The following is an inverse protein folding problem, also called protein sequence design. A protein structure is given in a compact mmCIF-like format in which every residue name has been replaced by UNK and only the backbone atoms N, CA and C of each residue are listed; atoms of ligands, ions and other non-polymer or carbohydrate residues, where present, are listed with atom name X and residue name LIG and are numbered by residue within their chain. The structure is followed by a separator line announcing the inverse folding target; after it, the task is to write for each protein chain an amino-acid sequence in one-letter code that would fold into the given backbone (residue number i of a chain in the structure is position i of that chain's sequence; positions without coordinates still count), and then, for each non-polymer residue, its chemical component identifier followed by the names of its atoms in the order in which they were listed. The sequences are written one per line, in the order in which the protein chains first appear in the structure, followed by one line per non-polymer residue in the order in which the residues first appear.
data_IF_704226117537
#
_entry.id   IF_704226117537
#
_cell.length_a   1.000
_cell.length_b   1.000
_cell.length_c   1.000
_cell.angle_alpha   90.00
_cell.angle_beta   90.00
_cell.angle_gamma   90.00
#
_symmetry.space_group_name_H-M   'P 1'
#
loop_
_entity.id
_entity.type
_entity.pdbx_description
1 polymer ?
#
# COMPACT_ATOMS: atom_id res chain seq x y z
N UNK A 1 -3.63 1.15 1.60
CA UNK A 1 -3.29 0.68 0.31
C UNK A 1 -4.67 0.36 -0.46
N UNK A 2 -5.58 1.07 -0.59
CA UNK A 2 -6.95 0.69 -1.34
C UNK A 2 -7.75 0.89 -2.86
N UNK A 3 -8.79 -0.17 -3.16
CA UNK A 3 -8.29 -0.46 -4.77
C UNK A 3 -10.00 -0.39 -4.48
N UNK A 4 -10.60 0.21 -5.76
CA UNK A 4 -11.66 0.18 -6.01
C UNK A 4 -12.23 -0.86 -7.24
N UNK A 5 -13.34 -1.89 -7.17
CA UNK A 5 -13.11 -2.83 -7.96
C UNK A 5 -14.90 -2.68 -8.36
N UNK A 6 -15.33 -2.82 -9.54
CA UNK A 6 -16.31 -2.74 -10.28
C UNK A 6 -16.64 -3.89 -10.72
N UNK A 7 -18.29 -4.69 -10.82
CA UNK A 7 -18.41 -5.36 -11.60
C UNK A 7 -19.26 -4.73 -12.73
N UNK A 8 -18.33 -4.98 -14.21
CA UNK A 8 -18.81 -4.37 -15.23
C UNK A 8 -19.45 -5.02 -16.28
N UNK A 9 -19.44 -6.50 -15.70
CA UNK A 9 -20.19 -7.87 -16.70
C UNK A 9 -21.99 -7.94 -16.05
N UNK A 10 -22.56 -8.49 -16.71
CA UNK A 10 -24.14 -8.56 -16.66
C UNK A 10 -24.78 -9.76 -15.57
N UNK A 11 -23.76 -9.97 -14.95
CA UNK A 11 -23.92 -11.07 -14.01
C UNK A 11 -23.04 -11.65 -13.13
N UNK A 12 -23.22 -11.80 -11.88
CA UNK A 12 -22.46 -12.46 -10.76
C UNK A 12 -21.18 -13.21 -10.88
N UNK A 13 -19.96 -13.01 -10.30
CA UNK A 13 -18.34 -13.87 -10.38
C UNK A 13 -17.50 -13.61 -9.50
N UNK A 14 -16.51 -13.98 -9.81
CA UNK A 14 -15.66 -13.51 -8.69
C UNK A 14 -13.96 -13.42 -9.27
N UNK A 15 -13.33 -12.46 -8.76
CA UNK A 15 -12.52 -11.72 -9.46
C UNK A 15 -11.39 -11.35 -7.91
N UNK A 16 -9.89 -12.54 -8.00
CA UNK A 16 -8.83 -12.19 -7.15
C UNK A 16 -8.34 -11.03 -7.28
N UNK A 17 -7.99 -10.21 -6.77
CA UNK A 17 -7.29 -9.01 -6.64
C UNK A 17 -6.25 -9.21 -6.29
N UNK A 18 -4.93 -8.88 -6.94
CA UNK A 18 -3.55 -9.45 -5.46
C UNK A 18 -2.73 -7.62 -5.93
N UNK A 19 -2.31 -7.82 -4.61
CA UNK A 19 -1.19 -6.45 -4.53
C UNK A 19 -0.05 -6.69 -4.38
N UNK A 20 0.81 -6.40 -5.30
CA UNK A 20 2.09 -6.62 -5.43
C UNK A 20 3.06 -5.57 -4.62
N UNK A 21 4.36 -5.97 -4.18
CA UNK A 21 5.36 -4.80 -3.64
C UNK A 21 6.61 -5.69 -4.63
N UNK A 22 7.49 -5.12 -5.46
CA UNK A 22 8.43 -5.08 -5.40
C UNK A 22 8.20 -5.91 -6.91
N UNK A 23 6.85 -6.55 -7.33
CA UNK A 23 6.98 -7.49 -8.79
C UNK A 23 6.43 -8.71 -7.70
N UNK A 24 6.46 -9.10 -6.25
CA UNK A 24 6.31 -9.85 -5.40
C UNK A 24 4.62 -9.82 -4.69
N UNK A 25 3.72 -11.24 -5.27
CA UNK A 25 2.80 -11.03 -4.24
C UNK A 25 2.69 -10.75 -2.82
N UNK A 26 2.35 -9.72 -2.31
CA UNK A 26 2.23 -8.81 -0.81
C UNK A 26 0.75 -9.92 -0.36
N UNK A 27 -0.21 -9.41 -0.88
CA UNK A 27 -1.41 -9.62 -0.52
C UNK A 27 -2.57 -9.98 -1.47
N UNK A 28 -3.29 -11.21 -1.53
CA UNK A 28 -4.57 -10.79 -2.37
C UNK A 28 -5.47 -11.12 -1.51
N UNK A 29 -7.00 -10.47 -2.46
CA UNK A 29 -8.41 -10.35 -1.77
C UNK A 29 -9.15 -11.69 -2.84
N UNK A 30 -9.89 -12.37 -2.70
CA UNK A 30 -11.22 -12.56 -3.93
C UNK A 30 -12.34 -11.84 -3.46
N UNK A 31 -13.19 -11.23 -4.16
CA UNK A 31 -14.02 -10.50 -4.36
C UNK A 31 -15.46 -10.72 -5.13
N UNK A 32 -16.34 -11.12 -4.74
CA UNK A 32 -17.65 -11.31 -5.19
C UNK A 32 -18.82 -10.31 -5.12
N UNK A 33 -18.78 -10.18 -6.65
CA UNK A 33 -19.64 -8.48 -6.83
C UNK A 33 -20.96 -8.84 -8.03
N UNK A 34 -22.19 -8.73 -7.11
CA UNK A 34 -23.21 -8.56 -8.40
C UNK A 34 -22.95 -7.90 -9.33
N UNK A 35 -23.73 -7.84 -10.55
CA UNK A 35 -23.91 -7.23 -11.83
C UNK A 35 -23.68 -5.41 -11.62
N UNK A 36 -23.22 -4.77 -12.28
CA UNK A 36 -23.93 -3.42 -12.04
C UNK A 36 -22.34 -3.12 -10.38
N UNK A 37 -22.13 -4.02 -9.40
CA UNK A 37 -21.89 -3.73 -8.09
C UNK A 37 -20.32 -3.01 -7.97
N UNK A 38 -20.03 -2.75 -7.04
CA UNK A 38 -18.91 -2.22 -6.82
C UNK A 38 -18.50 -1.99 -5.18
N UNK A 39 -17.28 -2.46 -5.05
CA UNK A 39 -16.74 -2.57 -3.50
C UNK A 39 -15.20 -1.57 -3.29
N UNK A 40 -14.65 -1.23 -2.77
CA UNK A 40 -13.17 -1.15 -2.54
C UNK A 40 -12.86 -2.34 -0.97
N UNK A 41 -11.87 -2.59 -1.90
CA UNK A 41 -10.72 -3.36 -1.25
C UNK A 41 -9.22 -3.21 -0.47
N UNK A 42 -9.03 -3.17 1.20
CA UNK A 42 -7.96 -2.21 1.51
C UNK A 42 -7.28 -3.94 1.89
N UNK A 43 -6.09 -3.06 1.48
CA UNK A 43 -4.53 -3.81 1.92
C UNK A 43 -3.72 -2.85 2.97
N UNK A 44 -3.45 -3.33 4.14
CA UNK A 44 -2.63 -2.88 5.33
C UNK A 44 -0.90 -2.87 4.50
N UNK A 45 -0.29 -2.14 4.31
CA UNK A 45 1.22 -1.98 4.18
C UNK A 45 2.00 -1.52 5.47
N UNK A 46 2.74 -2.39 5.70
CA UNK A 46 3.67 -1.66 6.58
C UNK A 46 5.21 -2.19 6.08
N UNK A 47 5.83 -1.16 6.01
CA UNK A 47 7.44 -1.46 5.95
C UNK A 47 8.04 -0.84 6.48
N UNK A 48 9.50 -1.70 7.29
CA UNK A 48 10.11 -0.83 8.30
C UNK A 48 11.54 -0.37 7.40
N UNK A 49 12.02 -1.16 6.18
CA UNK A 49 13.40 -0.59 5.51
C UNK A 49 12.82 0.04 4.93
N UNK A 50 13.96 1.37 5.20
CA UNK A 50 14.12 2.69 4.17
C UNK A 50 14.76 2.19 2.62
N UNK A 51 13.63 3.11 1.40
CA UNK A 51 13.62 2.82 0.34
C UNK A 51 12.63 3.19 -0.34
N UNK A 52 12.30 3.12 -2.15
CA UNK A 52 11.30 2.84 -2.64
C UNK A 52 10.88 1.89 -2.91
N UNK A 53 9.36 1.64 -2.77
CA UNK A 53 8.36 0.44 -3.33
C UNK A 53 7.72 0.32 -4.67
N UNK A 54 7.86 0.03 -5.48
CA UNK A 54 6.79 -0.23 -6.23
C UNK A 54 5.69 -1.01 -5.96
N UNK A 55 4.31 -0.50 -5.76
CA UNK A 55 3.25 -1.17 -5.35
C UNK A 55 2.54 -1.49 -6.94
N UNK A 56 2.02 -2.89 -6.83
CA UNK A 56 1.67 -3.12 -8.15
C UNK A 56 0.09 -4.16 -8.01
N UNK A 57 -0.97 -2.90 -8.42
CA UNK A 57 -2.23 -3.62 -8.49
C UNK A 57 -3.29 -4.04 -9.90
N UNK A 58 -3.35 -5.78 -10.16
CA UNK A 58 -3.50 -5.45 -11.82
C UNK A 58 -2.65 -5.13 -12.80
N UNK A 59 -3.16 -3.84 -13.59
CA UNK A 59 -2.38 -3.33 -14.76
C UNK A 59 -1.64 -1.97 -13.92
N UNK A 60 -2.31 -1.61 -13.15
CA UNK A 60 -1.44 -0.23 -12.51
C UNK A 60 -0.92 -0.48 -11.38
N UNK A 61 0.17 0.39 -11.78
CA UNK A 61 1.77 0.41 -10.37
C UNK A 61 1.71 2.02 -9.83
N UNK A 62 2.34 1.91 -8.73
CA UNK A 62 2.74 3.26 -8.50
C UNK A 62 4.02 3.25 -6.81
N UNK A 63 4.87 4.14 -6.99
CA UNK A 63 5.64 3.98 -5.66
C UNK A 63 5.52 4.49 -4.55
N UNK A 64 5.80 3.94 -3.57
CA UNK A 64 6.31 5.00 -2.03
C UNK A 64 7.51 4.85 -1.64
N UNK A 65 7.95 6.22 -0.81
CA UNK A 65 9.04 6.13 -0.15
C UNK A 65 8.75 5.76 1.63
N UNK A 66 9.60 4.82 1.66
CA UNK A 66 9.90 4.95 3.24
C UNK A 66 11.12 5.30 3.51
N UNK A 67 10.68 6.58 4.02
CA UNK A 67 12.30 7.71 4.50
C UNK A 67 12.81 6.58 6.09
N UNK A 68 13.68 6.57 6.62
CA UNK A 68 14.40 6.50 7.65
C UNK A 68 14.32 7.75 8.29
N UNK A 69 13.29 7.96 9.46
CA UNK A 69 13.94 8.94 10.08
C UNK A 69 14.98 8.85 10.76
N UNK A 70 16.04 9.21 10.09
CA UNK A 70 17.59 9.62 10.99
C UNK A 70 16.99 10.73 11.66
N UNK A 71 16.87 10.04 12.88
CA UNK A 71 17.08 10.79 14.64
C UNK A 71 18.61 11.28 13.98
N UNK A 72 18.27 13.10 13.76
CA UNK A 72 18.93 13.38 13.31
C UNK A 72 20.12 13.96 14.31
N UNK A 73 21.56 13.31 13.76
CA UNK A 73 22.65 12.83 14.65
C UNK A 73 23.37 14.42 14.37
N UNK A 74 23.43 15.57 14.95
CA UNK A 74 24.20 16.44 15.35
C UNK A 74 24.02 17.72 14.73
N UNK A 75 22.84 18.43 15.63
CA UNK A 75 24.33 19.73 15.93
C UNK A 75 24.56 19.56 17.96
N UNK A 76 25.07 19.11 18.25
CA UNK A 76 25.76 19.46 19.66
C UNK A 76 26.42 20.97 20.07
N UNK A 77 25.55 21.22 20.61
CA UNK A 77 26.04 22.78 21.56
C UNK A 77 27.31 21.50 22.54
N UNK A 78 28.45 22.56 22.36
CA UNK A 78 29.65 22.20 23.60
C UNK A 78 28.82 22.30 24.49
N UNK A 79 28.68 21.45 25.64
CA UNK A 79 28.65 21.51 27.12
C UNK A 79 26.98 20.83 27.95
N UNK A 80 26.10 20.25 27.29
CA UNK A 80 24.89 19.31 27.44
C UNK A 80 25.15 18.04 26.96
N UNK A 81 23.96 17.50 28.77
CA UNK A 81 24.41 16.27 28.36
C UNK A 81 23.58 15.36 26.93
N UNK A 82 24.18 13.67 27.53
CA UNK A 82 24.08 13.02 26.26
C UNK A 82 22.52 12.44 25.28
N UNK A 83 22.25 12.65 24.39
CA UNK A 83 20.88 12.42 23.61
C UNK A 83 20.80 10.95 23.61
N UNK A 84 19.83 10.47 23.94
CA UNK A 84 19.03 8.72 23.68
C UNK A 84 18.43 9.09 22.50
N UNK A 85 18.93 8.05 21.42
CA UNK A 85 18.15 8.20 20.27
C UNK A 85 16.86 7.41 20.79
N UNK A 86 15.71 8.15 20.57
CA UNK A 86 14.40 7.42 20.26
C UNK A 86 14.23 6.80 18.89
N UNK A 87 14.11 5.63 18.86
CA UNK A 87 13.90 4.76 17.60
C UNK A 87 12.24 5.29 17.28
N UNK A 88 11.79 5.72 16.12
CA UNK A 88 11.05 6.29 15.66
C UNK A 88 10.37 5.35 14.34
N UNK A 89 9.07 4.14 15.07
CA UNK A 89 8.89 3.73 13.84
C UNK A 89 7.51 4.09 13.05
N UNK A 90 8.03 4.62 11.83
CA UNK A 90 7.23 5.61 10.78
C UNK A 90 6.12 4.42 10.40
N UNK A 91 5.27 4.16 10.60
CA UNK A 91 3.66 3.94 10.01
C UNK A 91 3.51 4.73 8.60
N UNK A 92 4.33 4.42 7.28
CA UNK A 92 3.58 4.70 5.98
C UNK A 92 1.93 4.15 5.54
N UNK A 93 1.36 4.85 5.65
CA UNK A 93 -0.25 4.61 5.33
C UNK A 93 -0.23 4.81 3.74
N UNK A 94 -0.14 4.67 2.92
CA UNK A 94 -0.28 4.85 1.49
C UNK A 94 -1.77 4.02 1.20
N UNK A 95 -2.60 5.40 0.79
CA UNK A 95 -3.93 5.50 0.19
C UNK A 95 -3.03 5.31 -1.26
N UNK A 96 -3.60 4.10 -2.07
CA UNK A 96 -3.81 4.21 -3.29
C UNK A 96 -5.29 4.11 -3.62
N UNK A 97 -5.81 4.79 -4.28
CA UNK A 97 -7.13 5.05 -5.00
C UNK A 97 -7.14 4.43 -6.30
N UNK A 98 -7.56 2.98 -6.91
CA UNK A 98 -7.38 2.24 -7.85
C UNK A 98 -8.62 1.82 -8.12
N UNK A 99 -9.10 2.01 -9.46
CA UNK A 99 -10.19 1.46 -9.96
C UNK A 99 -10.06 0.57 -10.87
N UNK A 100 -10.37 -1.01 -10.91
CA UNK A 100 -10.25 -2.19 -11.59
C UNK A 100 -11.56 -2.12 -11.99
N UNK A 101 -12.07 -2.05 -13.34
CA UNK A 101 -13.16 -2.53 -14.39
C UNK A 101 -13.16 -4.07 -14.78
N UNK A 102 -13.54 -4.73 -14.18
CA UNK A 102 -13.29 -6.42 -14.54
C UNK A 102 -14.51 -6.35 -15.30
N UNK A 103 -14.40 -6.98 -16.51
CA UNK A 103 -15.66 -7.76 -17.55
C UNK A 103 -15.45 -9.11 -17.02
N UNK A 104 -16.84 -9.03 -16.42
CA UNK A 104 -17.32 -10.83 -15.84
C UNK A 104 -18.19 -11.27 -16.93
N UNK A 105 -17.52 -12.12 -17.55
CA UNK A 105 -18.08 -13.20 -18.47
C UNK A 105 -18.75 -14.15 -18.11
#
# INVERSE_FOLDING_TARGET
VAVDVKNTGEAEGSKTVKLKIEGEIADKETVTLSSGKSTTVEFPISKEKEGTYEVTVGEMSKSFEVVSEEAGEGQKPEGGLPVIPIGIGIAVIVIIAVILLYRWR
#
